data_IF_313232539496
#
_entry.id   IF_313232539496
#
_cell.length_a   1.000
_cell.length_b   1.000
_cell.length_c   1.000
_cell.angle_alpha   90.00
_cell.angle_beta   90.00
_cell.angle_gamma   90.00
#
_symmetry.space_group_name_H-M   'P 1'
#
loop_
_entity.id
_entity.type
_entity.pdbx_description
1 polymer ?
#
# COMPACT_ATOMS: atom_id res chain seq x y z
N UNK A 1 -8.41 4.29 -6.14
CA UNK A 1 -8.71 4.31 -8.02
C UNK A 1 -9.87 5.61 -8.61
N UNK A 2 -11.05 6.14 -7.48
CA UNK A 2 -11.76 6.78 -8.28
C UNK A 2 -11.54 8.43 -8.60
N UNK A 3 -10.82 8.66 -8.57
CA UNK A 3 -9.78 10.32 -9.06
C UNK A 3 -9.31 9.38 -10.38
N UNK A 4 -8.40 8.56 -10.67
CA UNK A 4 -7.72 7.98 -11.58
C UNK A 4 -8.43 7.73 -12.96
N UNK A 5 -9.57 6.75 -12.36
CA UNK A 5 -10.55 6.09 -13.27
C UNK A 5 -11.95 6.71 -12.71
N UNK A 6 -12.78 7.76 -13.38
CA UNK A 6 -13.81 8.55 -12.59
C UNK A 6 -15.29 7.87 -13.44
N UNK A 7 -15.71 7.22 -12.41
CA UNK A 7 -16.78 6.52 -12.08
C UNK A 7 -17.93 6.57 -13.49
N UNK A 8 -18.03 7.82 -13.58
CA UNK A 8 -19.49 8.40 -14.17
C UNK A 8 -18.94 7.96 -15.82
N UNK A 9 -17.16 7.70 -16.16
CA UNK A 9 -17.31 6.99 -17.33
C UNK A 9 -17.09 5.52 -17.85
N UNK A 10 -18.20 4.99 -16.85
CA UNK A 10 -18.71 3.86 -16.89
C UNK A 10 -19.79 3.57 -17.81
N UNK A 11 -20.65 4.66 -18.04
CA UNK A 11 -21.83 5.16 -18.74
C UNK A 11 -21.41 5.29 -20.67
N UNK A 12 -19.93 5.38 -20.68
CA UNK A 12 -19.16 5.91 -22.06
C UNK A 12 -18.88 4.86 -22.91
N UNK A 13 -17.80 3.71 -21.26
CA UNK A 13 -16.75 3.00 -22.04
C UNK A 13 -17.10 2.09 -20.40
N UNK A 14 -17.87 1.05 -20.32
CA UNK A 14 -17.93 -0.01 -19.56
C UNK A 14 -16.59 -0.87 -19.48
N UNK A 15 -15.81 -1.27 -21.15
CA UNK A 15 -14.62 -1.97 -20.91
C UNK A 15 -13.61 -1.43 -20.33
N UNK A 16 -13.95 -0.33 -19.47
CA UNK A 16 -12.68 0.35 -19.11
C UNK A 16 -12.31 -0.19 -17.52
N UNK A 17 -13.59 -1.11 -17.24
CA UNK A 17 -14.30 -1.43 -15.62
C UNK A 17 -13.60 -2.77 -15.81
N UNK A 18 -13.56 -3.29 -14.42
CA UNK A 18 -13.43 -4.64 -13.95
C UNK A 18 -14.56 -5.49 -14.15
N UNK A 19 -14.41 -7.22 -14.93
CA UNK A 19 -15.59 -7.83 -14.68
C UNK A 19 -15.11 -8.16 -13.34
N UNK A 20 -16.79 -8.28 -12.65
CA UNK A 20 -17.11 -9.45 -11.53
C UNK A 20 -17.57 -11.02 -11.29
N UNK A 21 -17.34 -11.11 -9.94
CA UNK A 21 -17.08 -12.55 -9.98
C UNK A 21 -18.70 -13.71 -10.58
N UNK A 22 -19.37 -12.86 -11.26
CA UNK A 22 -21.02 -12.58 -11.73
C UNK A 22 -20.81 -12.38 -13.20
N UNK A 23 -19.11 -11.86 -14.08
CA UNK A 23 -19.20 -12.09 -15.36
C UNK A 23 -19.28 -10.99 -15.72
N UNK A 24 -20.05 -9.58 -15.04
CA UNK A 24 -20.55 -8.63 -15.52
C UNK A 24 -19.13 -7.74 -15.10
N UNK A 25 -19.15 -6.16 -15.95
CA UNK A 25 -18.88 -5.30 -15.89
C UNK A 25 -18.97 -4.38 -14.96
N UNK A 26 -18.38 -3.74 -14.01
CA UNK A 26 -19.04 -3.33 -12.89
C UNK A 26 -17.64 -2.39 -12.38
N UNK A 27 -18.28 -0.76 -11.83
CA UNK A 27 -17.57 0.25 -11.85
C UNK A 27 -17.78 0.21 -10.28
N UNK A 28 -17.89 -0.73 -9.32
CA UNK A 28 -17.31 -0.45 -8.16
C UNK A 28 -16.05 -0.40 -7.36
N UNK A 29 -14.67 -1.21 -8.18
CA UNK A 29 -13.33 -0.77 -7.72
C UNK A 29 -12.43 -0.60 -8.68
N UNK A 30 -11.75 -2.31 -9.29
CA UNK A 30 -10.64 -1.45 -10.34
C UNK A 30 -10.99 -1.78 -11.41
N UNK A 31 -9.79 -1.54 -12.11
CA UNK A 31 -10.26 -1.37 -13.80
C UNK A 31 -9.95 -2.47 -14.25
N UNK A 32 -10.19 -2.81 -15.53
CA UNK A 32 -9.23 -3.90 -16.10
C UNK A 32 -8.27 -3.50 -16.75
N UNK A 33 -7.45 -4.23 -16.54
CA UNK A 33 -5.59 -3.72 -16.98
C UNK A 33 -5.21 -4.04 -18.30
N UNK A 34 -6.42 -4.92 -19.28
CA UNK A 34 -6.08 -5.07 -20.38
C UNK A 34 -6.98 -4.35 -20.97
N UNK A 35 -7.90 -3.48 -20.84
CA UNK A 35 -8.41 -2.32 -21.82
C UNK A 35 -7.45 -1.08 -21.95
N UNK A 36 -6.88 -0.73 -22.89
CA UNK A 36 -5.89 0.48 -23.27
C UNK A 36 -7.01 1.57 -22.76
N UNK A 37 -8.04 2.31 -23.48
CA UNK A 37 -8.48 3.22 -23.01
C UNK A 37 -8.56 3.34 -21.36
N UNK A 38 -8.83 1.93 -20.24
CA UNK A 38 -8.76 2.09 -19.16
C UNK A 38 -7.08 2.59 -18.53
N UNK A 39 -6.49 2.36 -19.20
CA UNK A 39 -5.02 2.75 -18.54
C UNK A 39 -4.28 3.58 -19.42
N UNK A 40 -5.03 4.35 -20.97
CA UNK A 40 -5.12 5.49 -20.96
C UNK A 40 -5.16 6.95 -19.79
N UNK A 41 -6.56 6.95 -20.00
CA UNK A 41 -6.74 7.50 -18.88
C UNK A 41 -6.54 7.70 -17.63
N UNK A 42 -6.25 6.30 -16.89
CA UNK A 42 -5.69 6.13 -15.41
C UNK A 42 -3.58 6.90 -15.75
N UNK A 43 -3.24 6.70 -16.76
CA UNK A 43 -2.38 7.53 -16.72
C UNK A 43 -2.40 8.83 -17.24
N UNK A 44 -3.01 9.49 -17.86
CA UNK A 44 -3.42 10.88 -17.92
C UNK A 44 -3.69 11.28 -16.39
N UNK A 45 -4.61 11.04 -15.63
CA UNK A 45 -4.98 11.11 -14.44
C UNK A 45 -3.51 11.19 -13.61
N UNK A 46 -2.70 10.43 -13.91
CA UNK A 46 -1.56 10.00 -12.85
C UNK A 46 -1.00 11.35 -13.53
N UNK A 47 -0.44 11.73 -14.46
CA UNK A 47 0.08 12.41 -14.94
C UNK A 47 -0.11 13.78 -14.37
N UNK A 48 -1.43 13.87 -15.15
CA UNK A 48 -2.26 14.87 -14.24
C UNK A 48 -1.75 15.70 -12.42
N UNK A 49 -2.39 14.38 -11.83
CA UNK A 49 -1.68 14.66 -10.59
C UNK A 49 -0.55 14.85 -9.79
N UNK A 50 0.07 13.63 -10.45
CA UNK A 50 1.69 14.52 -10.35
C UNK A 50 2.38 15.74 -10.68
N UNK A 51 1.61 16.55 -11.73
CA UNK A 51 2.43 17.84 -12.23
C UNK A 51 1.19 19.38 -10.79
N UNK A 52 0.67 18.57 -9.97
CA UNK A 52 -0.35 19.72 -8.78
C UNK A 52 0.08 18.80 -8.18
N UNK A 53 0.32 17.36 -7.45
CA UNK A 53 1.19 17.27 -6.44
C UNK A 53 2.50 16.87 -6.44
N UNK A 54 3.37 17.04 -6.96
CA UNK A 54 4.76 16.61 -7.10
C UNK A 54 5.67 16.09 -6.06
N UNK A 55 6.12 15.19 -5.76
CA UNK A 55 6.63 14.50 -4.12
C UNK A 55 8.26 15.26 -4.76
N UNK A 56 8.72 15.24 -3.19
CA UNK A 56 10.07 16.11 -3.74
C UNK A 56 11.32 15.58 -3.54
N UNK A 57 10.80 13.95 -3.04
CA UNK A 57 11.67 12.29 -3.01
C UNK A 57 11.54 11.66 -4.35
N UNK A 58 10.71 12.10 -5.21
CA UNK A 58 10.49 11.20 -6.67
C UNK A 58 9.57 10.44 -6.41
N UNK A 59 9.43 9.68 -5.45
CA UNK A 59 8.46 8.83 -4.72
C UNK A 59 6.84 8.67 -4.87
N UNK A 60 6.36 7.90 -5.98
CA UNK A 60 4.90 8.41 -5.68
C UNK A 60 4.27 6.71 -5.42
N UNK A 61 2.75 7.60 -4.92
CA UNK A 61 2.15 6.35 -4.46
C UNK A 61 0.70 6.19 -4.69
N UNK A 62 0.49 5.37 -6.21
CA UNK A 62 -0.50 5.66 -6.06
C UNK A 62 -1.08 4.25 -6.27
N UNK A 63 -2.34 3.69 -5.75
CA UNK A 63 -2.22 2.48 -5.84
C UNK A 63 -3.99 1.69 -6.25
N UNK A 64 -4.06 0.74 -6.67
CA UNK A 64 -5.33 0.19 -6.71
C UNK A 64 -6.32 0.73 -5.70
N UNK A 65 -7.50 0.55 -5.90
CA UNK A 65 -8.92 0.15 -5.02
C UNK A 65 -8.41 -0.74 -4.10
N UNK A 66 -7.32 -0.86 -2.89
CA UNK A 66 -6.50 -1.55 -2.09
C UNK A 66 -7.37 -2.55 -1.37
N UNK A 67 -7.23 -3.97 -1.23
CA UNK A 67 -8.25 -4.85 -0.85
C UNK A 67 -9.05 -5.09 -1.52
N UNK A 68 -9.75 -4.61 -2.59
CA UNK A 68 -10.87 -4.99 -3.84
C UNK A 68 -10.52 -6.11 -4.58
N UNK A 69 -11.69 -6.73 -5.34
CA UNK A 69 -10.86 -7.75 -5.93
C UNK A 69 -10.62 -6.87 -7.54
N UNK A 70 -9.77 -7.62 -8.13
CA UNK A 70 -9.32 -7.10 -9.57
C UNK A 70 -10.32 -7.50 -11.05
N UNK A 71 -9.96 -7.60 -11.86
CA UNK A 71 -10.72 -7.95 -13.35
C UNK A 71 -10.54 -9.24 -13.17
N UNK A 72 -11.67 -10.24 -13.84
CA UNK A 72 -12.07 -11.42 -13.75
C UNK A 72 -12.20 -11.83 -14.88
N UNK A 73 -12.46 -10.37 -16.59
CA UNK A 73 -11.98 -11.04 -17.67
C UNK A 73 -11.16 -11.72 -17.96
N UNK A 74 -11.44 -12.60 -19.18
CA UNK A 74 -10.86 -13.80 -20.02
C UNK A 74 -9.03 -13.87 -19.88
N UNK A 75 -8.69 -12.61 -20.11
CA UNK A 75 -7.17 -12.16 -19.98
C UNK A 75 -6.95 -11.92 -18.50
N UNK A 76 -7.66 -11.25 -17.99
CA UNK A 76 -6.94 -10.60 -16.36
C UNK A 76 -7.21 -11.86 -15.50
N UNK A 77 -8.14 -12.76 -15.55
CA UNK A 77 -8.02 -14.11 -14.99
C UNK A 77 -6.85 -15.03 -14.82
N UNK A 78 -6.02 -14.84 -15.25
CA UNK A 78 -4.22 -15.66 -16.11
C UNK A 78 -3.65 -14.70 -14.82
N UNK A 79 -3.95 -13.74 -14.12
CA UNK A 79 -2.83 -12.93 -13.66
C UNK A 79 -3.44 -13.10 -12.01
N UNK A 80 -2.67 -12.78 -11.01
CA UNK A 80 -2.93 -12.67 -9.64
C UNK A 80 -3.13 -11.09 -9.03
N UNK A 81 -3.97 -10.92 -7.90
CA UNK A 81 -4.00 -9.73 -7.44
C UNK A 81 -2.93 -8.46 -7.67
N UNK A 82 -1.66 -9.09 -7.45
CA UNK A 82 -0.61 -8.39 -7.36
C UNK A 82 -0.23 -8.42 -8.76
N UNK A 83 0.09 -8.93 -9.81
CA UNK A 83 0.63 -9.38 -10.92
C UNK A 83 -0.61 -8.17 -11.80
N UNK A 84 -1.65 -8.04 -11.03
CA UNK A 84 -2.74 -7.27 -12.05
C UNK A 84 -2.02 -5.59 -12.01
N UNK A 85 -2.28 -5.56 -10.61
CA UNK A 85 -1.50 -3.96 -10.37
C UNK A 85 -0.50 -4.03 -10.44
N UNK A 86 0.66 -4.74 -10.47
CA UNK A 86 1.84 -4.48 -11.34
C UNK A 86 1.95 -4.33 -12.87
N UNK A 87 1.01 -5.05 -13.69
CA UNK A 87 0.61 -4.51 -14.87
C UNK A 87 0.19 -3.07 -14.96
N UNK A 88 -0.92 -2.50 -14.08
CA UNK A 88 -0.93 -1.08 -14.37
C UNK A 88 0.20 -0.22 -13.95
N UNK A 89 0.50 -0.63 -12.58
CA UNK A 89 1.79 0.30 -12.13
C UNK A 89 2.96 0.41 -13.39
N UNK A 90 3.17 -0.52 -13.75
CA UNK A 90 4.48 -0.40 -14.98
C UNK A 90 3.72 0.97 -16.04
N UNK A 91 2.64 0.77 -16.80
CA UNK A 91 2.30 1.82 -17.43
C UNK A 91 2.49 3.47 -16.79
N UNK A 92 1.87 3.05 -15.08
CA UNK A 92 1.74 4.35 -14.50
C UNK A 92 3.36 5.02 -15.01
N UNK A 93 4.46 4.20 -14.12
CA UNK A 93 5.65 4.64 -14.00
C UNK A 93 6.31 4.99 -15.21
N UNK A 94 5.65 4.27 -16.12
CA UNK A 94 5.99 4.89 -18.06
C UNK A 94 4.88 6.50 -18.17
N UNK A 95 4.61 6.46 -17.68
CA UNK A 95 3.68 7.92 -18.05
C UNK A 95 4.26 8.78 -16.89
N UNK A 96 4.09 8.39 -15.84
CA UNK A 96 4.70 9.73 -14.52
C UNK A 96 6.27 10.17 -14.97
N UNK A 97 7.44 9.07 -15.57
CA UNK A 97 8.55 9.45 -16.34
C UNK A 97 8.55 10.53 -17.59
N UNK A 98 7.13 10.94 -18.30
CA UNK A 98 7.74 11.82 -18.93
C UNK A 98 7.52 13.58 -18.59
N UNK A 99 7.14 12.95 -17.59
CA UNK A 99 7.26 14.59 -16.22
C UNK A 99 7.86 14.16 -15.37
N UNK A 100 8.20 13.35 -14.76
CA UNK A 100 9.34 13.16 -13.50
C UNK A 100 10.20 12.48 -14.30
N UNK A 101 11.84 12.65 -14.76
CA UNK A 101 12.75 11.78 -15.45
C UNK A 101 13.16 10.44 -13.79
N UNK A 102 12.56 11.29 -12.70
CA UNK A 102 13.75 10.60 -11.49
C UNK A 102 12.33 9.77 -10.75
N UNK A 103 10.82 9.57 -11.36
CA UNK A 103 9.95 9.06 -10.61
C UNK A 103 10.11 7.92 -10.44
N UNK A 104 9.84 7.43 -9.36
CA UNK A 104 9.75 5.87 -8.66
C UNK A 104 8.17 5.31 -8.40
N UNK A 105 8.06 4.20 -8.22
CA UNK A 105 6.15 4.01 -7.66
C UNK A 105 6.58 3.08 -7.00
N UNK A 106 5.48 3.13 -5.83
CA UNK A 106 5.56 1.83 -4.75
C UNK A 106 4.53 0.84 -5.63
N UNK A 107 4.61 -0.22 -5.59
CA UNK A 107 4.08 -1.39 -5.43
C UNK A 107 3.14 -1.98 -3.90
N UNK A 108 1.83 -1.74 -4.01
CA UNK A 108 1.44 -2.44 -2.67
C UNK A 108 1.39 -3.44 -2.40
N UNK A 109 2.46 -4.22 -1.49
CA UNK A 109 1.58 -5.69 -1.11
C UNK A 109 0.69 -5.50 0.34
N UNK A 110 -0.20 -5.64 -0.13
CA UNK A 110 -1.25 -5.05 1.28
C UNK A 110 -2.84 -6.46 0.48
N UNK A 111 -3.30 -6.87 2.04
CA UNK A 111 -4.23 -7.90 2.03
C UNK A 111 -4.54 -9.28 0.31
N UNK A 112 -4.84 -8.19 -0.45
CA UNK A 112 -4.95 -9.41 -1.91
C UNK A 112 -3.84 -9.16 -3.09
N UNK A 113 -3.27 -7.69 -2.00
CA UNK A 113 -1.94 -7.77 -3.14
C UNK A 113 -0.70 -8.89 -2.44
N UNK A 114 -1.00 -9.18 -1.23
CA UNK A 114 0.21 -9.52 -0.21
C UNK A 114 1.16 -10.85 -0.78
N UNK A 115 0.83 -11.93 -1.78
CA UNK A 115 1.45 -12.36 -2.40
C UNK A 115 2.53 -11.84 -3.40
N UNK A 116 3.54 -11.98 -3.68
CA UNK A 116 4.38 -11.93 -4.79
C UNK A 116 3.98 -12.13 -6.07
N UNK A 117 4.20 -11.35 -7.10
CA UNK A 117 3.87 -11.47 -8.60
C UNK A 117 5.02 -12.34 -8.96
N UNK A 118 4.48 -13.23 -9.91
CA UNK A 118 5.44 -14.51 -10.36
C UNK A 118 5.65 -14.46 -11.71
N UNK A 119 4.88 -13.94 -12.42
CA UNK A 119 4.81 -13.71 -14.01
C UNK A 119 5.05 -12.51 -14.76
N UNK A 120 4.98 -11.43 -14.34
CA UNK A 120 4.90 -10.40 -14.32
C UNK A 120 5.85 -9.71 -13.66
N UNK A 121 7.26 -8.48 -13.99
CA UNK A 121 7.98 -7.91 -13.76
C UNK A 121 8.38 -6.93 -13.46
N UNK A 122 9.07 -6.53 -12.07
CA UNK A 122 8.87 -5.10 -11.98
C UNK A 122 9.17 -3.91 -12.95
N UNK A 123 8.89 -2.77 -13.72
CA UNK A 123 9.79 -1.90 -14.17
C UNK A 123 10.81 -1.16 -12.92
N UNK A 124 12.38 -1.13 -14.10
CA UNK A 124 13.07 -0.56 -12.89
C UNK A 124 12.30 0.88 -12.78
N UNK A 125 12.48 1.10 -11.18
CA UNK A 125 11.37 2.32 -10.26
C UNK A 125 10.46 1.82 -9.98
N UNK A 126 10.28 0.26 -9.90
CA UNK A 126 9.05 0.27 -8.93
C UNK A 126 9.51 -0.88 -8.27
N UNK A 127 8.95 -0.23 -6.65
CA UNK A 127 9.74 -0.27 -5.42
C UNK A 127 8.73 -1.32 -4.94
N UNK A 128 9.00 -1.88 -3.67
CA UNK A 128 8.27 -2.43 -2.66
C UNK A 128 7.67 -1.54 -1.68
N UNK A 129 6.41 -1.30 -1.41
CA UNK A 129 5.84 -1.30 -0.05
C UNK A 129 4.82 -1.92 0.33
N UNK A 130 5.18 -2.28 1.42
CA UNK A 130 4.54 -4.01 2.44
C UNK A 130 4.13 -3.21 3.82
N UNK A 131 2.68 -4.05 3.96
CA UNK A 131 1.67 -3.07 4.51
C UNK A 131 1.19 -4.15 5.48
N UNK A 132 1.25 -4.47 6.88
CA UNK A 132 0.95 -5.81 7.29
C UNK A 132 -0.35 -5.96 8.13
N UNK A 133 -0.89 -4.72 7.53
CA UNK A 133 -2.14 -4.36 8.54
C UNK A 133 -3.18 -5.46 9.46
N UNK A 134 -2.86 -6.87 9.05
CA UNK A 134 -3.57 -7.99 9.83
C UNK A 134 -2.72 -8.53 10.68
N UNK A 135 -1.73 -8.01 10.98
CA UNK A 135 -0.81 -7.97 12.15
C UNK A 135 -1.51 -7.77 14.04
N UNK A 136 -0.53 -8.37 14.59
CA UNK A 136 -0.66 -7.82 16.14
C UNK A 136 0.37 -6.67 16.16
N UNK A 137 -0.13 -6.09 17.09
CA UNK A 137 0.89 -5.03 17.69
C UNK A 137 1.08 -5.07 19.47
N UNK A 138 0.70 -6.49 19.90
CA UNK A 138 0.48 -6.66 21.49
C UNK A 138 1.90 -7.54 21.70
N UNK A 139 2.72 -7.81 20.54
CA UNK A 139 4.07 -8.12 19.93
C UNK A 139 4.88 -8.11 18.73
N UNK A 140 5.95 -8.33 19.12
CA UNK A 140 6.67 -7.72 18.04
C UNK A 140 6.77 -8.52 16.50
N UNK A 141 6.57 -8.27 15.28
CA UNK A 141 6.92 -8.97 14.27
C UNK A 141 8.09 -10.10 13.79
N UNK A 142 8.61 -9.62 15.09
CA UNK A 142 10.00 -11.05 14.88
C UNK A 142 9.43 -12.43 15.57
N UNK A 143 8.96 -12.47 16.52
CA UNK A 143 8.10 -13.29 17.14
C UNK A 143 6.63 -14.24 16.30
N UNK A 144 7.63 -14.54 15.35
CA UNK A 144 7.20 -16.17 14.18
C UNK A 144 5.82 -16.03 14.62
N UNK A 145 5.79 -17.03 15.96
CA UNK A 145 4.77 -18.03 16.85
C UNK A 145 3.64 -16.95 17.39
N UNK A 146 3.64 -15.46 17.50
CA UNK A 146 2.50 -14.96 18.23
C UNK A 146 0.89 -15.74 17.51
N UNK A 147 0.64 -15.46 18.40
CA UNK A 147 -0.87 -16.63 18.42
C UNK A 147 -1.91 -15.90 17.59
N UNK A 148 -1.79 -14.78 17.28
CA UNK A 148 -2.94 -13.48 16.56
C UNK A 148 -1.29 -12.65 15.27
N UNK A 149 -2.60 -11.91 14.76
CA UNK A 149 -2.14 -11.21 13.71
C UNK A 149 -0.97 -12.31 12.48
N UNK A 150 -0.48 -13.50 12.84
CA UNK A 150 0.08 -14.19 11.51
C UNK A 150 2.09 -13.35 11.32
N UNK A 151 2.39 -13.32 12.35
CA UNK A 151 3.34 -12.58 12.25
C UNK A 151 4.31 -13.79 11.10
N UNK A 152 4.61 -14.76 11.70
CA UNK A 152 5.67 -15.75 10.33
C UNK A 152 5.09 -15.58 9.29
N UNK A 153 3.88 -15.39 8.75
CA UNK A 153 3.53 -15.79 7.13
C UNK A 153 4.06 -13.49 6.83
N UNK A 154 3.78 -12.82 7.96
CA UNK A 154 3.99 -11.86 7.31
C UNK A 154 5.27 -11.52 7.03
N UNK A 155 6.22 -12.30 7.38
CA UNK A 155 8.10 -11.95 7.51
C UNK A 155 8.24 -13.22 5.95
N UNK A 156 7.63 -14.02 5.69
CA UNK A 156 7.73 -14.62 4.79
C UNK A 156 7.23 -14.33 3.64
N UNK A 157 5.86 -13.65 3.65
CA UNK A 157 5.84 -12.30 2.72
C UNK A 157 6.53 -11.46 2.22
N UNK A 158 7.14 -10.76 3.06
CA UNK A 158 7.97 -9.87 3.36
C UNK A 158 9.42 -10.13 2.62
N UNK A 159 9.93 -11.44 3.29
CA UNK A 159 10.98 -12.03 2.28
C UNK A 159 11.19 -12.20 0.87
N UNK A 160 9.38 -12.87 1.10
CA UNK A 160 9.49 -13.19 -0.60
C UNK A 160 8.94 -11.50 -1.41
N UNK A 161 8.69 -10.83 -1.19
CA UNK A 161 8.51 -9.85 -1.63
C UNK A 161 9.68 -9.03 -1.95
N UNK A 162 10.89 -9.19 -1.26
CA UNK A 162 12.12 -8.39 -1.01
C UNK A 162 13.11 -9.25 -2.26
N UNK A 163 12.15 -10.62 -2.51
CA UNK A 163 13.23 -11.51 -3.52
C UNK A 163 12.72 -10.65 -5.16
N UNK A 164 11.81 -10.30 -5.24
CA UNK A 164 11.65 -9.73 -6.15
C UNK A 164 11.47 -8.21 -6.70
N UNK A 165 11.00 -7.56 -5.45
CA UNK A 165 11.26 -5.78 -5.45
C UNK A 165 13.02 -5.55 -5.35
N UNK A 166 13.32 -6.14 -4.40
CA UNK A 166 14.74 -5.41 -3.63
C UNK A 166 14.06 -5.00 -2.88
N UNK A 167 15.34 -4.78 -2.02
CA UNK A 167 15.34 -4.00 -0.69
C UNK A 167 15.84 -2.67 -0.25
N UNK A 168 16.71 -2.09 -1.49
CA UNK A 168 17.25 -0.57 -1.62
C UNK A 168 16.38 0.26 -1.58
N UNK A 169 15.17 -0.06 -2.08
CA UNK A 169 13.14 1.28 -2.07
C UNK A 169 12.81 1.04 -1.42
N UNK A 170 12.91 -0.21 -0.75
CA UNK A 170 11.49 -1.20 -0.44
C UNK A 170 11.17 0.11 1.16
N UNK A 171 9.79 -0.26 1.18
CA UNK A 171 9.42 0.53 2.29
C UNK A 171 8.40 -0.26 3.18
N UNK A 172 8.42 0.01 4.31
CA UNK A 172 7.34 -0.88 5.16
C UNK A 172 6.53 0.22 6.22
N UNK A 173 4.63 0.50 5.79
CA UNK A 173 4.31 0.38 5.86
C UNK A 173 3.46 0.28 7.25
N UNK A 174 3.24 1.00 8.66
CA UNK A 174 3.29 0.26 9.66
C UNK A 174 1.43 1.46 10.05
N UNK A 175 1.14 0.32 11.10
CA UNK A 175 -0.02 0.82 12.42
C UNK A 175 0.26 1.46 13.29
N UNK A 176 1.69 1.53 13.94
CA UNK A 176 1.79 1.82 15.47
C UNK A 176 1.26 3.23 15.72
N UNK A 177 1.18 3.59 15.21
CA UNK A 177 0.31 5.48 15.62
C UNK A 177 -0.98 5.44 14.79
N UNK A 178 -1.82 4.25 14.35
CA UNK A 178 -3.06 4.62 13.67
C UNK A 178 -4.36 4.47 14.96
N UNK A 179 -4.87 5.39 15.69
CA UNK A 179 -5.73 5.77 16.44
C UNK A 179 -7.31 4.81 15.98
N UNK A 180 -6.88 4.88 14.07
CA UNK A 180 -8.39 4.76 13.78
C UNK A 180 -8.51 3.31 13.41
N UNK A 181 -7.21 2.79 12.90
CA UNK A 181 -7.13 1.19 13.44
C UNK A 181 -7.49 0.52 14.57
N UNK A 182 -7.29 0.64 15.50
CA UNK A 182 -7.36 0.79 16.94
C UNK A 182 -8.61 0.95 17.31
N UNK A 183 -9.50 2.07 16.84
CA UNK A 183 -10.53 2.29 17.18
C UNK A 183 -11.93 1.32 16.17
N UNK A 184 -11.51 0.46 15.14
CA UNK A 184 -12.17 -0.50 14.26
C UNK A 184 -12.60 0.96 13.09
N UNK A 185 -11.96 1.87 13.35
CA UNK A 185 -12.70 2.99 11.89
C UNK A 185 -14.07 4.43 12.67
N UNK A 186 -14.21 3.46 13.89
CA UNK A 186 -15.31 4.43 14.45
C UNK A 186 -15.06 5.23 15.37
N UNK A 187 -14.91 6.70 14.44
CA UNK A 187 -14.54 8.06 15.16
C UNK A 187 -15.12 8.62 16.54
N UNK A 188 -16.78 8.07 16.46
CA UNK A 188 -17.52 7.96 17.97
C UNK A 188 -17.10 6.84 19.20
N UNK A 189 -16.51 6.01 18.83
CA UNK A 189 -15.72 5.26 19.90
C UNK A 189 -13.96 5.09 19.86
N UNK A 190 -13.54 6.08 19.60
CA UNK A 190 -11.91 6.18 19.52
C UNK A 190 -11.25 5.50 21.06
N UNK A 191 -10.83 4.82 20.88
CA UNK A 191 -9.54 4.40 22.08
C UNK A 191 -8.24 5.24 22.14
N UNK A 192 -7.78 4.79 23.51
CA UNK A 192 -6.12 5.48 23.62
C UNK A 192 -5.49 4.31 22.72
N UNK A 193 -4.05 4.96 21.91
CA UNK A 193 -3.07 4.34 21.20
C UNK A 193 -2.40 3.04 22.21
N UNK A 194 -2.60 1.56 21.95
CA UNK A 194 -1.78 0.87 22.82
C UNK A 194 -0.47 0.71 22.58
N UNK A 195 0.30 1.65 22.34
CA UNK A 195 1.60 1.91 22.04
C UNK A 195 2.17 1.26 23.23
N UNK A 196 3.35 0.85 22.84
CA UNK A 196 4.38 -0.52 23.40
C UNK A 196 5.90 -0.31 22.55
N UNK A 197 6.46 0.48 23.02
CA UNK A 197 8.03 1.32 22.67
C UNK A 197 8.67 0.18 22.38
N UNK A 198 8.78 -0.68 23.40
CA UNK A 198 9.85 -2.04 23.14
C UNK A 198 9.57 -2.89 21.50
N UNK A 199 8.28 -3.09 21.87
CA UNK A 199 7.56 -3.97 20.47
C UNK A 199 8.08 -2.92 18.86
N UNK A 200 7.68 -1.68 19.32
CA UNK A 200 7.78 -0.94 18.12
C UNK A 200 9.17 -1.01 17.53
N UNK A 201 10.39 -0.84 18.57
CA UNK A 201 12.21 -1.02 18.60
C UNK A 201 12.34 -2.03 17.66
N UNK A 202 11.48 -3.61 18.58
CA UNK A 202 11.75 -4.35 18.36
C UNK A 202 11.17 -4.63 16.73
N UNK A 203 10.17 -4.73 16.11
CA UNK A 203 9.79 -4.38 15.08
C UNK A 203 10.69 -3.45 13.72
N UNK A 204 11.29 -2.52 14.44
CA UNK A 204 11.84 -1.63 13.52
C UNK A 204 13.28 -2.05 13.57
N UNK A 205 14.14 -3.19 14.39
CA UNK A 205 14.92 -4.11 14.12
C UNK A 205 14.71 -5.15 12.82
N UNK A 206 14.03 -5.64 13.52
CA UNK A 206 13.08 -6.83 12.55
C UNK A 206 13.16 -6.53 10.96
N UNK A 207 12.78 -5.14 10.32
CA UNK A 207 12.82 -4.91 9.39
C UNK A 207 14.48 -3.77 8.39
N UNK A 208 14.93 -3.32 9.87
CA UNK A 208 16.27 -3.00 9.42
C UNK A 208 17.35 -4.34 9.02
N UNK A 209 17.05 -5.45 9.65
CA UNK A 209 18.24 -6.78 9.37
C UNK A 209 17.85 -7.05 8.24
N UNK A 210 16.24 -6.94 7.49
CA UNK A 210 16.16 -7.18 5.89
C UNK A 210 16.77 -6.20 5.33
N UNK A 211 16.91 -5.03 5.75
CA UNK A 211 17.88 -3.98 4.81
C UNK A 211 17.07 -3.00 4.41
N UNK A 212 15.75 -2.83 5.13
CA UNK A 212 14.93 -1.75 4.73
C UNK A 212 15.42 -0.43 5.64
N UNK A 213 15.29 0.37 4.88
CA UNK A 213 15.49 2.01 5.29
C UNK A 213 14.20 2.82 5.39
N UNK A 214 13.54 2.34 4.75
CA UNK A 214 11.88 3.36 4.55
C UNK A 214 11.00 2.66 5.39
N UNK A 215 10.93 3.61 6.36
CA UNK A 215 9.41 3.12 7.42
C UNK A 215 8.76 4.16 7.80
N UNK A 216 7.14 3.88 7.19
CA UNK A 216 6.51 5.02 8.01
C UNK A 216 4.89 4.74 8.21
N UNK A 217 4.16 5.10 8.91
CA UNK A 217 2.80 5.13 9.78
C UNK A 217 2.01 5.86 9.77
N UNK A 218 0.71 5.65 9.20
CA UNK A 218 -0.52 6.39 9.65
C UNK A 218 -0.69 6.73 11.37
N UNK A 219 -0.89 7.82 11.54
CA UNK A 219 -1.45 8.93 12.34
C UNK A 219 -2.80 8.85 12.30
N UNK A 220 -3.59 8.23 12.03
CA UNK A 220 -5.12 8.61 11.33
C UNK A 220 -5.78 8.24 12.82
N UNK A 221 -6.96 9.51 13.17
CA UNK A 221 -7.64 10.09 14.77
C UNK A 221 -7.28 10.86 15.29
N UNK A 222 -5.43 10.97 15.06
CA UNK A 222 -4.43 11.68 16.36
C UNK A 222 -5.05 12.95 16.30
N UNK A 223 -6.27 13.40 16.45
CA UNK A 223 -6.92 15.44 16.49
C UNK A 223 -6.85 15.62 17.75
N UNK A 224 -6.82 16.53 17.78
CA UNK A 224 -7.37 17.44 19.02
C UNK A 224 -8.08 17.02 19.86
N UNK A 225 -8.91 16.42 19.68
CA UNK A 225 -10.19 15.47 20.77
C UNK A 225 -9.26 14.32 21.52
N UNK A 226 -8.48 13.38 20.06
CA UNK A 226 -7.73 12.38 20.99
C UNK A 226 -6.76 12.90 22.28
N UNK A 227 -6.11 14.08 21.90
CA UNK A 227 -5.54 15.07 22.77
C UNK A 227 -5.97 15.11 23.82
N UNK A 228 -6.99 15.67 23.95
CA UNK A 228 -7.94 16.07 24.76
C UNK A 228 -8.41 14.84 26.02
N UNK A 229 -8.61 14.10 25.49
CA UNK A 229 -8.82 12.88 25.89
C UNK A 229 -8.19 11.77 26.64
N UNK A 230 -7.15 11.53 25.89
CA UNK A 230 -5.91 10.26 26.25
C UNK A 230 -4.34 11.29 26.32
N UNK A 231 -4.65 12.48 26.14
CA UNK A 231 -3.24 13.21 26.25
C UNK A 231 -2.36 13.09 25.23
N UNK A 232 -1.05 13.56 25.26
CA UNK A 232 0.16 14.04 23.98
C UNK A 232 0.08 12.47 23.92
N UNK A 233 0.12 11.83 22.17
CA UNK A 233 0.62 10.63 22.00
C UNK A 233 2.41 10.60 21.75
N UNK A 234 2.58 9.66 21.63
CA UNK A 234 4.25 8.98 21.63
C UNK A 234 4.83 9.28 20.39
N UNK A 235 4.73 10.41 20.07
CA UNK A 235 5.68 11.17 19.23
C UNK A 235 6.33 10.97 18.69
N UNK A 236 7.48 11.46 20.22
CA UNK A 236 8.83 12.42 20.43
C UNK A 236 9.58 10.38 20.14
N UNK A 237 8.83 9.60 20.62
CA UNK A 237 9.49 8.06 20.84
C UNK A 237 9.85 7.31 20.06
N UNK A 238 8.17 7.75 18.60
CA UNK A 238 8.29 7.21 17.73
C UNK A 238 9.42 7.76 16.55
N UNK A 239 9.23 8.91 16.81
CA UNK A 239 10.65 9.53 15.93
C UNK A 239 11.85 9.73 16.33
N UNK A 240 12.28 9.24 17.90
CA UNK A 240 13.31 8.69 18.22
C UNK A 240 14.08 7.67 17.67
N UNK A 241 12.85 6.25 17.50
CA UNK A 241 12.86 5.12 17.35
C UNK A 241 13.40 5.09 15.87
N UNK A 242 12.75 5.89 15.05
CA UNK A 242 13.08 6.32 13.28
C UNK A 242 14.31 6.67 13.18
N UNK A 243 15.00 7.02 13.54
CA UNK A 243 16.03 8.00 13.88
C UNK A 243 17.45 6.64 13.70
N UNK A 244 17.25 5.39 14.74
CA UNK A 244 17.97 4.66 14.34
C UNK A 244 17.89 3.54 13.28
N UNK A 245 17.25 3.68 12.32
CA UNK A 245 17.50 3.74 11.05
C UNK A 245 18.28 3.66 10.20
N UNK A 246 18.44 5.09 10.39
CA UNK A 246 19.69 6.02 9.75
C UNK A 246 20.94 5.69 10.23
#
# INVERSE_FOLDING_TARGET
>A
MSDLLPRALFEKDPSMYRVNEQGQRSPDFNCCVHSSNAIEVVCENVVKYAEILRPTTGRYFYWIDDGRPMCQCSRCRLYSDSEQSLILENEMLRALRRVDARATLAHLAYARTMEPPVQVKPASGIFLEFAPIGRTWSEPISRREAKEGQHGRYLDWLDSNLAVFGKDDAQVLEYWLDVSLFSSWKRDAKKRLPWKRDVFLEDIAAYADRGIRHVTSFAAYMDADYVKQYGEPPLDEYGEGLRRLG
#
